data_IF_912919043485
#
_entry.id   IF_912919043485
#
_cell.length_a   1.000
_cell.length_b   1.000
_cell.length_c   1.000
_cell.angle_alpha   90.00
_cell.angle_beta   90.00
_cell.angle_gamma   90.00
#
_symmetry.space_group_name_H-M   'P 1'
#
loop_
_entity.id
_entity.type
_entity.pdbx_description
1 polymer ?
#
# COMPACT_ATOMS: atom_id res chain seq x y z
N UNK A 1 21.98 -11.92 -14.58
CA UNK A 1 21.22 -11.57 -13.23
C UNK A 1 19.78 -11.30 -13.79
N UNK A 2 18.69 -12.38 -13.47
CA UNK A 2 17.34 -12.44 -14.09
C UNK A 2 16.37 -11.10 -13.17
N UNK A 3 15.79 -10.15 -13.72
CA UNK A 3 15.32 -9.02 -13.02
C UNK A 3 14.13 -9.99 -13.59
N UNK A 4 12.98 -9.43 -12.28
CA UNK A 4 11.87 -10.02 -11.87
C UNK A 4 10.90 -8.76 -12.88
N UNK A 5 10.09 -9.43 -13.54
CA UNK A 5 9.25 -8.48 -14.77
C UNK A 5 7.49 -8.30 -14.12
N UNK A 6 7.33 -7.11 -14.80
CA UNK A 6 5.62 -6.81 -14.71
C UNK A 6 5.24 -7.25 -16.43
N UNK A 7 4.49 -7.64 -16.59
CA UNK A 7 3.32 -7.75 -17.36
C UNK A 7 1.97 -6.86 -17.41
N UNK A 8 1.99 -5.51 -17.22
CA UNK A 8 1.07 -4.94 -17.10
C UNK A 8 1.20 -3.33 -17.70
N UNK A 9 0.53 -2.99 -18.58
CA UNK A 9 0.79 -1.64 -19.03
C UNK A 9 0.56 -0.36 -18.37
N UNK A 10 0.32 -0.83 -17.48
CA UNK A 10 0.60 0.83 -16.51
C UNK A 10 1.62 0.84 -15.60
N UNK A 11 2.55 -0.22 -15.76
CA UNK A 11 3.78 -0.47 -15.19
C UNK A 11 4.99 -0.37 -16.17
N UNK A 12 6.08 0.25 -15.64
CA UNK A 12 7.65 -0.50 -16.42
C UNK A 12 7.76 -1.88 -16.43
N UNK A 13 8.18 -2.78 -16.92
CA UNK A 13 8.30 -4.06 -16.89
C UNK A 13 9.51 -4.56 -15.73
N UNK A 14 10.68 -3.75 -15.89
CA UNK A 14 11.75 -4.13 -14.81
C UNK A 14 11.44 -3.71 -13.68
N UNK A 15 11.41 -5.01 -12.62
CA UNK A 15 11.34 -4.70 -10.75
C UNK A 15 12.59 -4.62 -10.72
N UNK A 16 13.19 -3.99 -9.33
CA UNK A 16 13.73 -3.94 -8.42
C UNK A 16 13.14 -5.17 -7.33
N UNK A 17 14.00 -5.61 -7.22
CA UNK A 17 13.64 -6.16 -5.16
C UNK A 17 14.58 -5.86 -4.62
N UNK A 18 14.02 -5.15 -3.51
CA UNK A 18 15.34 -5.02 -2.51
C UNK A 18 14.89 -5.62 -1.19
N UNK A 19 15.81 -5.70 -0.39
CA UNK A 19 15.84 -5.60 1.44
C UNK A 19 16.04 -4.64 2.00
N UNK A 20 15.20 -4.21 3.62
CA UNK A 20 15.60 -3.31 4.39
C UNK A 20 16.68 -3.62 4.69
N UNK A 21 18.27 -2.60 5.02
CA UNK A 21 18.63 -3.07 5.73
C UNK A 21 18.19 -3.17 7.10
N UNK A 22 18.97 -3.90 8.46
CA UNK A 22 18.89 -3.58 9.61
C UNK A 22 19.54 -2.01 9.84
N UNK A 23 18.69 -1.73 11.35
CA UNK A 23 18.76 -0.05 11.54
C UNK A 23 20.48 0.26 11.61
N UNK A 24 21.09 0.00 12.49
CA UNK A 24 22.36 0.17 12.57
C UNK A 24 23.26 0.17 11.15
N UNK A 25 23.23 -0.60 10.26
CA UNK A 25 23.99 -0.53 8.95
C UNK A 25 23.32 0.52 8.12
N UNK A 26 22.46 0.98 8.09
CA UNK A 26 22.13 2.19 7.34
C UNK A 26 22.97 3.18 6.96
N UNK A 27 22.91 3.33 5.78
CA UNK A 27 23.76 4.75 5.47
C UNK A 27 23.71 6.18 6.13
N UNK A 28 22.34 6.28 6.17
CA UNK A 28 21.73 7.66 7.32
C UNK A 28 22.69 7.19 9.14
N UNK A 29 22.51 6.36 9.44
CA UNK A 29 22.64 5.66 10.78
C UNK A 29 24.28 5.66 11.15
N UNK A 30 25.08 4.78 10.41
CA UNK A 30 26.03 4.27 11.07
C UNK A 30 27.23 5.69 10.66
N UNK A 31 28.00 6.20 9.18
CA UNK A 31 28.33 6.86 9.60
C UNK A 31 28.63 7.87 10.07
N UNK A 32 27.05 8.64 10.31
CA UNK A 32 27.17 9.79 11.55
C UNK A 32 26.99 9.51 12.30
N UNK A 33 26.72 8.15 13.19
CA UNK A 33 27.22 7.49 14.44
C UNK A 33 28.30 7.84 14.66
N UNK A 34 29.09 7.24 13.93
CA UNK A 34 30.84 7.06 14.02
C UNK A 34 31.20 8.85 13.64
N UNK A 35 30.98 9.70 12.94
CA UNK A 35 31.25 10.82 12.94
C UNK A 35 31.01 11.40 14.17
N UNK A 36 29.33 11.78 14.98
CA UNK A 36 29.04 12.35 16.63
C UNK A 36 29.93 11.40 17.40
N UNK A 37 30.57 10.21 17.13
CA UNK A 37 31.66 9.45 18.24
C UNK A 37 32.80 10.13 18.14
N UNK A 38 33.11 10.79 16.68
CA UNK A 38 34.43 11.06 16.68
C UNK A 38 34.19 12.38 17.34
N UNK A 39 33.70 13.26 16.85
CA UNK A 39 33.30 14.92 17.38
C UNK A 39 33.65 14.61 19.16
N UNK A 40 32.96 13.66 19.71
CA UNK A 40 32.41 13.79 20.77
C UNK A 40 34.22 13.22 22.02
N UNK A 41 34.55 12.29 20.81
CA UNK A 41 35.79 12.07 21.63
C UNK A 41 37.14 13.54 21.44
N UNK A 42 37.04 13.52 20.22
CA UNK A 42 37.85 14.89 19.93
C UNK A 42 37.35 16.37 21.30
N UNK A 43 35.67 16.39 21.56
CA UNK A 43 35.66 17.23 22.03
C UNK A 43 35.96 17.09 23.79
N UNK A 44 36.47 15.60 23.99
CA UNK A 44 36.82 15.26 25.79
C UNK A 44 38.65 15.31 25.45
N UNK A 45 39.14 15.44 24.53
CA UNK A 45 40.76 15.53 24.75
C UNK A 45 41.08 17.38 24.16
N UNK A 46 40.36 17.76 23.12
CA UNK A 46 41.00 19.32 22.68
C UNK A 46 40.24 20.28 23.20
N UNK A 47 40.93 21.22 23.23
CA UNK A 47 40.15 22.91 23.84
C UNK A 47 39.43 22.97 22.27
N UNK A 48 38.22 23.82 22.67
CA UNK A 48 37.26 23.74 21.96
C UNK A 48 37.33 25.27 21.13
N UNK A 49 37.65 25.05 19.90
CA UNK A 49 37.67 26.05 18.87
C UNK A 49 36.64 26.44 17.54
N UNK A 50 36.47 27.61 17.45
CA UNK A 50 35.05 27.55 16.58
C UNK A 50 35.40 26.69 15.07
N UNK A 51 36.11 26.26 14.94
CA UNK A 51 35.98 25.12 14.10
C UNK A 51 35.68 23.78 14.27
N UNK A 52 35.16 23.41 15.54
CA UNK A 52 34.95 22.52 16.13
C UNK A 52 33.30 22.19 15.91
N UNK A 53 32.99 24.16 16.01
CA UNK A 53 31.50 24.20 16.12
C UNK A 53 30.89 23.89 14.69
N UNK A 54 31.73 24.85 13.72
CA UNK A 54 31.78 25.07 12.63
C UNK A 54 31.43 23.43 11.88
N UNK A 55 32.49 22.55 12.19
CA UNK A 55 32.45 21.15 11.66
C UNK A 55 31.39 20.63 12.04
N UNK A 56 31.04 20.32 13.31
CA UNK A 56 29.58 19.79 14.03
C UNK A 56 28.74 20.35 13.19
N UNK A 57 27.89 21.96 13.02
CA UNK A 57 26.53 22.04 12.10
C UNK A 57 27.15 21.07 11.04
N UNK A 58 28.57 21.47 10.22
CA UNK A 58 28.55 20.83 8.40
C UNK A 58 27.84 19.13 8.58
N UNK A 59 28.18 18.29 9.78
CA UNK A 59 27.87 17.16 10.27
C UNK A 59 26.39 17.22 10.20
N UNK A 60 25.52 17.78 10.90
CA UNK A 60 24.37 18.15 11.64
C UNK A 60 23.59 18.46 10.42
N UNK A 61 24.53 19.45 9.47
CA UNK A 61 23.44 19.65 8.27
C UNK A 61 23.16 18.77 7.24
N UNK A 62 24.60 18.14 6.99
CA UNK A 62 24.40 17.47 5.74
C UNK A 62 23.85 15.75 6.37
N UNK A 63 24.02 15.04 7.79
CA UNK A 63 22.70 14.14 7.91
C UNK A 63 21.29 14.68 8.21
N UNK A 64 20.66 15.81 8.60
CA UNK A 64 20.07 16.30 8.25
C UNK A 64 19.06 16.10 6.31
N UNK A 65 20.30 16.50 5.58
CA UNK A 65 19.71 16.60 4.43
C UNK A 65 19.90 15.44 4.07
N UNK A 66 20.54 14.40 4.24
CA UNK A 66 20.55 12.91 4.38
C UNK A 66 19.53 11.87 4.46
N UNK A 67 18.65 12.72 5.71
CA UNK A 67 17.28 12.10 5.99
C UNK A 67 16.28 12.63 4.96
N UNK A 68 16.39 13.96 5.01
CA UNK A 68 15.68 14.50 4.35
C UNK A 68 15.55 14.00 2.54
N UNK A 69 16.60 14.07 2.16
CA UNK A 69 16.46 13.28 0.80
C UNK A 69 16.53 11.94 0.58
N UNK A 70 16.10 11.57 1.65
CA UNK A 70 15.85 9.68 1.58
C UNK A 70 14.42 9.70 1.82
N UNK A 71 13.79 10.86 2.31
CA UNK A 71 12.19 10.31 2.21
C UNK A 71 11.68 11.54 0.85
N UNK A 72 12.08 12.37 -0.09
CA UNK A 72 11.71 12.63 -1.00
C UNK A 72 12.19 12.07 -2.38
N UNK A 73 13.22 10.99 -2.22
CA UNK A 73 13.87 10.51 -3.49
C UNK A 73 13.46 8.85 -3.01
N UNK A 74 12.37 8.43 -3.51
CA UNK A 74 12.56 6.76 -3.08
C UNK A 74 13.90 6.34 -3.86
N UNK A 75 14.94 6.36 -5.09
CA UNK A 75 16.10 6.49 -5.40
C UNK A 75 17.25 6.58 -4.07
N UNK A 76 17.04 7.67 -3.22
CA UNK A 76 18.11 7.99 -2.34
C UNK A 76 18.01 7.02 -1.55
N UNK A 77 16.32 6.91 -0.99
CA UNK A 77 15.71 5.63 0.29
C UNK A 77 16.16 4.66 -0.12
N UNK A 78 16.04 3.75 -1.28
CA UNK A 78 16.89 2.57 -1.70
C UNK A 78 18.08 2.58 -1.82
N UNK A 79 18.92 3.57 -1.88
CA UNK A 79 20.39 3.59 -1.49
C UNK A 79 20.84 3.89 -0.53
N UNK A 80 20.61 4.26 0.79
CA UNK A 80 20.45 4.76 2.14
C UNK A 80 20.18 2.98 2.92
N UNK A 81 19.07 3.47 2.53
CA UNK A 81 18.54 1.48 3.30
C UNK A 81 18.34 0.70 2.99
N UNK A 82 18.50 0.45 1.54
CA UNK A 82 17.64 -0.86 1.09
C UNK A 82 19.27 -1.66 0.52
N UNK A 83 19.12 -2.96 0.30
CA UNK A 83 20.30 -3.61 -0.71
C UNK A 83 19.22 -4.04 -1.86
N UNK A 84 19.84 -4.61 -2.77
CA UNK A 84 19.61 -5.10 -4.02
C UNK A 84 19.54 -6.35 -3.86
N UNK A 85 18.62 -6.88 -4.27
CA UNK A 85 18.58 -9.16 -4.49
C UNK A 85 18.06 -9.32 -5.57
N UNK A 86 18.78 -10.14 -5.70
CA UNK A 86 18.50 -11.19 -7.21
C UNK A 86 17.13 -11.71 -7.12
N UNK A 87 15.90 -12.46 -7.73
CA UNK A 87 15.09 -13.27 -7.62
C UNK A 87 15.31 -14.17 -6.84
N UNK A 88 16.51 -15.16 -6.81
CA UNK A 88 16.46 -16.65 -6.08
C UNK A 88 16.46 -15.81 -4.39
N UNK A 89 16.76 -14.31 -4.11
CA UNK A 89 16.82 -14.59 -2.84
C UNK A 89 15.10 -14.25 -2.46
N UNK A 90 13.85 -14.65 -3.02
CA UNK A 90 12.65 -13.99 -2.90
C UNK A 90 12.53 -15.28 -1.89
N UNK A 91 12.93 -16.82 -2.46
CA UNK A 91 12.98 -17.58 -1.25
C UNK A 91 13.61 -17.62 -0.33
N UNK A 92 14.80 -17.20 0.10
CA UNK A 92 15.54 -16.85 1.59
C UNK A 92 15.23 -16.12 2.08
N UNK A 93 14.16 -14.58 1.77
CA UNK A 93 14.19 -13.46 2.60
C UNK A 93 12.43 -13.21 3.08
N UNK A 94 12.19 -13.14 3.97
CA UNK A 94 10.53 -12.78 3.92
C UNK A 94 10.53 -11.19 3.81
N UNK A 95 11.12 -10.90 4.40
CA UNK A 95 11.07 -9.09 4.13
C UNK A 95 12.06 -8.48 2.77
N UNK A 96 10.83 -8.94 2.05
CA UNK A 96 11.30 -8.47 0.76
C UNK A 96 10.66 -7.19 0.16
N UNK A 97 10.92 -5.99 -0.51
CA UNK A 97 9.65 -4.94 -1.02
C UNK A 97 10.28 -5.17 -2.94
N UNK A 98 8.83 -4.79 -3.48
CA UNK A 98 9.58 -4.23 -4.55
C UNK A 98 9.65 -2.79 -4.87
N UNK A 99 10.26 -2.64 -5.81
CA UNK A 99 9.85 -1.06 -6.45
C UNK A 99 9.65 -1.12 -7.75
N UNK A 100 8.15 -0.62 -7.65
CA UNK A 100 7.12 -0.19 -8.40
C UNK A 100 7.29 1.46 -9.31
N UNK A 101 7.59 1.09 -10.34
CA UNK A 101 7.74 2.94 -11.10
C UNK A 101 6.63 1.98 -12.15
N UNK A 102 5.88 3.36 -12.37
CA UNK A 102 4.52 3.56 -12.94
C UNK A 102 5.00 4.12 -14.53
N UNK A 103 4.48 3.84 -15.83
CA UNK A 103 4.19 4.07 -17.09
C UNK A 103 4.38 5.78 -16.91
N UNK A 104 2.97 6.07 -16.33
CA UNK A 104 2.63 7.52 -16.40
C UNK A 104 3.43 8.23 -15.42
N UNK A 105 4.18 9.56 -15.98
CA UNK A 105 4.73 10.23 -14.64
C UNK A 105 3.84 10.81 -13.72
N UNK A 106 2.80 11.01 -14.12
CA UNK A 106 1.76 11.76 -13.04
C UNK A 106 1.31 10.54 -11.70
N UNK A 107 2.25 9.22 -11.77
CA UNK A 107 1.48 8.54 -10.43
C UNK A 107 2.71 8.24 -10.05
N UNK A 108 3.24 8.06 -8.88
CA UNK A 108 4.04 8.20 -7.63
C UNK A 108 4.32 6.74 -7.94
N UNK A 109 6.26 6.44 -8.07
CA UNK A 109 6.91 5.39 -7.67
C UNK A 109 6.43 4.66 -6.32
N UNK A 110 6.68 3.60 -5.89
CA UNK A 110 6.26 3.53 -4.38
C UNK A 110 7.39 1.98 -4.23
N UNK A 111 7.37 1.40 -3.10
CA UNK A 111 8.08 0.28 -2.03
C UNK A 111 7.01 -0.33 -1.90
N UNK A 112 6.49 -1.25 -2.84
CA UNK A 112 5.75 -2.46 -1.90
C UNK A 112 5.79 -3.76 -1.14
N UNK A 113 5.62 -4.12 -0.54
CA UNK A 113 5.92 -5.39 0.63
C UNK A 113 4.95 -6.29 -0.61
N UNK A 114 6.07 -7.17 -0.37
CA UNK A 114 5.93 -8.54 -1.39
C UNK A 114 5.52 -9.53 0.12
N UNK A 115 3.78 -10.20 -0.01
CA UNK A 115 3.53 -10.63 0.96
C UNK A 115 3.39 -12.25 0.27
N UNK A 116 3.30 -13.15 1.13
CA UNK A 116 3.52 -14.32 0.93
C UNK A 116 2.33 -14.96 1.57
N UNK A 117 1.77 -15.77 0.86
CA UNK A 117 0.15 -16.55 1.39
C UNK A 117 0.61 -18.37 1.10
N UNK A 118 1.07 -18.96 2.65
CA UNK A 118 1.08 -20.13 2.59
C UNK A 118 -0.08 -20.68 2.16
N UNK A 119 -0.50 -21.66 0.99
CA UNK A 119 -1.26 -22.59 0.86
C UNK A 119 -1.76 -23.70 1.67
N UNK A 120 -3.05 -23.19 2.44
CA UNK A 120 -3.91 -23.48 3.43
C UNK A 120 -3.04 -25.00 3.22
N UNK A 121 -3.48 -26.21 4.26
CA UNK A 121 -3.03 -27.99 4.42
C UNK A 121 -3.90 -28.43 3.68
N UNK A 122 -5.67 -27.86 3.90
CA UNK A 122 -6.28 -28.59 3.38
C UNK A 122 -6.76 -28.19 1.94
N UNK A 123 -6.07 -27.08 1.42
CA UNK A 123 -5.96 -26.93 -0.19
C UNK A 123 -4.95 -27.82 -1.31
N UNK A 124 -3.98 -27.99 -0.44
CA UNK A 124 -3.13 -29.10 -1.16
C UNK A 124 -3.15 -30.41 -1.64
N UNK A 125 -4.55 -30.91 -0.80
CA UNK A 125 -4.61 -32.32 -0.54
C UNK A 125 -5.30 -32.92 -1.69
N UNK A 126 -6.57 -31.49 -2.49
CA UNK A 126 -7.33 -31.47 -3.60
C UNK A 126 -6.73 -30.72 -4.64
N UNK A 127 -6.15 -31.01 -5.15
CA UNK A 127 -6.02 -30.12 -7.00
C UNK A 127 -7.34 -28.88 -7.10
N UNK A 128 -7.25 -27.72 -6.38
CA UNK A 128 -7.83 -26.50 -6.42
C UNK A 128 -7.91 -26.27 -7.91
N UNK A 129 -9.47 -26.33 -8.51
CA UNK A 129 -9.98 -26.24 -9.70
C UNK A 129 -9.35 -24.42 -9.95
N UNK A 130 -9.12 -23.58 -8.81
CA UNK A 130 -8.68 -22.30 -9.15
C UNK A 130 -7.45 -21.89 -8.88
N UNK A 131 -6.16 -21.34 -9.35
CA UNK A 131 -4.91 -21.22 -8.92
C UNK A 131 -4.89 -19.98 -7.65
N UNK A 132 -4.74 -20.25 -6.74
CA UNK A 132 -4.41 -19.67 -5.38
C UNK A 132 -2.64 -18.34 -5.41
N UNK A 133 -2.89 -17.16 -5.77
CA UNK A 133 -1.44 -16.69 -5.88
C UNK A 133 -0.60 -17.21 -4.54
N UNK A 134 0.33 -17.68 -4.30
CA UNK A 134 1.16 -17.42 -3.26
C UNK A 134 2.51 -16.63 -2.90
N UNK A 135 2.62 -15.77 -4.29
CA UNK A 135 2.98 -14.39 -3.83
C UNK A 135 2.38 -13.32 -4.48
N UNK A 136 2.78 -12.22 -4.22
CA UNK A 136 1.94 -11.12 -4.59
C UNK A 136 2.30 -9.77 -3.79
N UNK A 137 2.00 -8.81 -4.74
CA UNK A 137 1.99 -7.17 -4.24
C UNK A 137 0.97 -6.71 -4.29
N UNK A 138 0.58 -5.48 -3.49
CA UNK A 138 -0.81 -4.44 -4.35
C UNK A 138 0.20 -2.98 -4.39
N UNK A 139 0.13 -2.44 -5.26
CA UNK A 139 0.15 -1.28 -6.04
C UNK A 139 -1.26 -0.40 -6.47
N UNK A 140 -1.25 0.65 -5.78
CA UNK A 140 -2.78 1.50 -6.01
C UNK A 140 -3.87 1.07 -5.66
N UNK A 141 -4.02 -0.31 -4.73
CA UNK A 141 -5.06 -1.49 -4.09
C UNK A 141 -5.20 -2.14 -5.89
N UNK A 142 -4.25 -2.35 -6.20
CA UNK A 142 -4.28 -3.21 -7.96
C UNK A 142 -3.52 -4.86 -7.24
N UNK A 143 -3.61 -5.73 -6.85
CA UNK A 143 -3.06 -6.96 -6.77
C UNK A 143 -2.09 -7.57 -7.89
N UNK A 144 -0.65 -7.71 -7.72
CA UNK A 144 0.21 -8.33 -8.53
C UNK A 144 0.65 -9.77 -8.17
N UNK A 145 0.44 -10.90 -9.24
CA UNK A 145 0.91 -12.05 -8.29
C UNK A 145 1.84 -12.72 -9.77
N UNK A 146 2.53 -13.34 -8.48
CA UNK A 146 3.40 -14.35 -9.53
C UNK A 146 2.91 -15.19 -10.59
N UNK A 147 3.25 -15.26 -11.67
CA UNK A 147 2.29 -16.22 -12.68
C UNK A 147 3.69 -17.48 -12.42
N UNK A 148 2.75 -18.64 -12.11
CA UNK A 148 3.85 -19.89 -11.74
C UNK A 148 3.63 -20.39 -13.10
N UNK A 149 2.99 -20.44 -14.36
CA UNK A 149 2.50 -21.00 -15.70
C UNK A 149 3.90 -20.89 -16.53
N UNK A 150 4.85 -19.92 -16.24
CA UNK A 150 5.81 -19.34 -17.43
C UNK A 150 7.00 -20.33 -16.76
N UNK A 151 7.95 -21.00 -17.43
CA UNK A 151 9.02 -21.55 -17.63
C UNK A 151 10.01 -20.19 -17.58
N UNK A 152 10.58 -19.20 -16.49
CA UNK A 152 11.06 -18.05 -16.64
C UNK A 152 11.18 -17.15 -17.68
N UNK A 153 11.39 -15.81 -17.73
CA UNK A 153 11.77 -15.36 -17.00
C UNK A 153 10.41 -14.83 -15.42
N UNK A 154 10.66 -14.75 -14.35
CA UNK A 154 9.50 -14.60 -13.08
C UNK A 154 9.01 -13.31 -13.51
N UNK A 155 7.85 -13.14 -13.81
CA UNK A 155 6.95 -12.49 -14.24
C UNK A 155 5.98 -12.21 -13.26
N UNK A 156 5.04 -10.86 -12.50
CA UNK A 156 4.62 -10.63 -11.95
C UNK A 156 3.28 -10.32 -12.82
N UNK A 157 1.51 -11.08 -12.70
CA UNK A 157 0.78 -10.25 -13.07
C UNK A 157 -0.46 -9.90 -12.93
N UNK A 158 -1.01 -8.64 -13.33
CA UNK A 158 -2.47 -8.36 -12.58
C UNK A 158 -3.67 -9.64 -12.17
N UNK A 159 -4.17 -9.78 -10.77
CA UNK A 159 -4.99 -10.81 -10.77
C UNK A 159 -5.84 -10.83 -11.83
N UNK A 160 -6.48 -11.52 -12.19
CA UNK A 160 -7.27 -12.30 -13.33
C UNK A 160 -8.55 -12.25 -12.77
N UNK A 161 -9.44 -12.08 -13.33
CA UNK A 161 -11.08 -11.98 -13.36
C UNK A 161 -12.14 -12.99 -14.03
N UNK A 162 -12.52 -13.93 -14.13
CA UNK A 162 -13.10 -15.05 -15.21
C UNK A 162 -14.22 -14.12 -15.74
N UNK A 163 -13.93 -12.87 -16.83
CA UNK A 163 -14.53 -12.08 -17.54
C UNK A 163 -14.76 -12.32 -18.87
N UNK A 164 -13.65 -13.28 -19.67
CA UNK A 164 -13.53 -13.23 -20.51
C UNK A 164 -13.75 -15.01 -21.42
N UNK A 165 -14.64 -15.37 -20.81
CA UNK A 165 -15.22 -17.07 -21.36
C UNK A 165 -16.43 -16.69 -22.33
N UNK A 166 -16.56 -18.17 -23.15
CA UNK A 166 -17.92 -18.03 -23.84
C UNK A 166 -19.23 -17.85 -22.53
N UNK A 167 -20.22 -17.36 -23.43
CA UNK A 167 -21.39 -16.96 -22.95
C UNK A 167 -22.27 -18.28 -22.37
N UNK A 168 -21.61 -19.37 -23.17
CA UNK A 168 -22.65 -20.94 -22.80
C UNK A 168 -21.67 -21.54 -21.59
N UNK A 169 -20.47 -20.89 -21.20
CA UNK A 169 -19.69 -21.39 -19.94
C UNK A 169 -20.54 -20.86 -18.92
N UNK A 170 -20.92 -19.27 -18.58
CA UNK A 170 -21.63 -18.69 -17.85
C UNK A 170 -23.30 -19.00 -17.67
N UNK A 171 -24.08 -19.38 -18.82
CA UNK A 171 -25.39 -19.73 -18.54
C UNK A 171 -25.27 -21.33 -18.40
N UNK A 172 -24.47 -22.15 -18.26
CA UNK A 172 -23.93 -23.02 -17.83
C UNK A 172 -23.47 -23.64 -16.06
N UNK A 173 -23.06 -22.01 -15.65
CA UNK A 173 -22.35 -22.37 -14.41
C UNK A 173 -23.32 -22.81 -13.34
N UNK A 174 -22.97 -23.46 -12.46
CA UNK A 174 -23.69 -24.05 -11.41
C UNK A 174 -23.66 -23.03 -9.76
N UNK A 175 -22.94 -22.03 -9.90
CA UNK A 175 -21.90 -21.36 -8.18
C UNK A 175 -20.95 -22.53 -7.89
N UNK A 176 -20.64 -22.46 -7.06
CA UNK A 176 -19.54 -23.07 -5.81
C UNK A 176 -20.48 -24.12 -5.36
N UNK A 177 -20.24 -25.34 -5.63
CA UNK A 177 -20.40 -26.70 -5.14
C UNK A 177 -20.10 -27.67 -4.14
N UNK A 178 -18.82 -26.95 -4.13
CA UNK A 178 -17.34 -27.20 -3.32
C UNK A 178 -17.02 -26.36 -2.42
N UNK A 179 -16.48 -26.42 -1.09
CA UNK A 179 -16.26 -25.51 -0.35
C UNK A 179 -14.79 -25.26 -0.19
N UNK A 180 -13.83 -26.07 -0.66
CA UNK A 180 -12.65 -25.90 -0.70
C UNK A 180 -12.56 -24.93 -2.44
N UNK A 181 -13.48 -25.06 -3.18
CA UNK A 181 -13.59 -24.09 -4.32
C UNK A 181 -13.75 -22.70 -4.26
N UNK A 182 -14.40 -22.67 -2.92
CA UNK A 182 -14.60 -21.28 -2.90
C UNK A 182 -14.13 -21.02 -1.52
N UNK A 183 -13.31 -21.65 -0.50
CA UNK A 183 -12.01 -20.99 0.04
C UNK A 183 -10.62 -20.93 -0.94
N UNK A 184 -10.50 -21.48 -2.15
CA UNK A 184 -9.43 -20.73 -3.38
C UNK A 184 -10.03 -19.68 -3.77
N UNK A 185 -11.05 -19.61 -3.92
CA UNK A 185 -11.63 -18.29 -4.64
C UNK A 185 -11.74 -16.98 -3.64
N UNK A 186 -11.87 -17.29 -2.45
CA UNK A 186 -11.84 -16.02 -1.59
C UNK A 186 -10.47 -15.80 -0.78
N UNK A 187 -9.68 -16.70 -0.98
CA UNK A 187 -7.87 -16.60 -1.01
C UNK A 187 -7.62 -15.70 -2.52
N UNK A 188 -7.91 -16.10 -3.52
CA UNK A 188 -8.02 -15.82 -4.52
C UNK A 188 -8.25 -14.27 -4.76
N UNK A 189 -9.59 -14.26 -4.61
CA UNK A 189 -10.27 -12.43 -5.19
C UNK A 189 -10.26 -11.92 -3.78
N UNK A 190 -10.24 -12.41 -2.51
CA UNK A 190 -10.28 -11.56 -1.20
C UNK A 190 -12.47 -11.16 -1.45
N UNK A 191 -12.23 -10.37 -0.15
CA UNK A 191 -13.81 -10.12 -0.03
C UNK A 191 -14.07 -8.31 -0.43
N UNK A 192 -14.62 -8.74 -1.23
CA UNK A 192 -15.53 -7.53 -1.73
C UNK A 192 -15.69 -6.28 -1.12
N UNK A 193 -14.81 -5.50 -0.68
CA UNK A 193 -14.96 -5.19 -0.01
C UNK A 193 -14.04 -3.23 -0.42
N UNK A 194 -14.79 -2.03 -0.53
CA UNK A 194 -14.50 -1.18 -1.44
C UNK A 194 -13.80 0.27 0.00
N UNK A 195 -12.49 -0.69 0.79
CA UNK A 195 -12.15 0.41 1.77
C UNK A 195 -11.38 1.70 1.75
N UNK A 196 -11.56 2.91 1.67
CA UNK A 196 -10.29 4.05 1.15
C UNK A 196 -9.74 4.14 2.58
N UNK A 197 -8.39 3.59 2.59
CA UNK A 197 -7.55 3.87 4.17
C UNK A 197 -7.77 5.02 4.17
N UNK A 198 -8.13 5.41 6.19
CA UNK A 198 -8.23 7.02 6.46
C UNK A 198 -6.69 6.94 7.43
N UNK A 199 -5.81 7.80 6.69
CA UNK A 199 -4.30 7.74 7.40
C UNK A 199 -4.78 8.63 8.21
N UNK A 200 -4.25 8.37 9.55
CA UNK A 200 -3.57 8.83 11.04
C UNK A 200 -3.20 10.31 10.56
N UNK A 201 -4.03 11.12 11.49
CA UNK A 201 -3.40 12.75 11.17
C UNK A 201 -2.02 13.07 11.37
N UNK A 202 -1.45 12.03 12.34
CA UNK A 202 0.29 12.31 12.59
C UNK A 202 0.72 11.77 11.57
N UNK A 203 0.50 10.81 10.85
CA UNK A 203 0.52 10.14 9.44
C UNK A 203 0.85 11.36 8.06
N UNK A 204 -0.05 12.17 7.74
CA UNK A 204 -0.41 12.82 7.42
C UNK A 204 0.50 14.21 7.55
N UNK A 205 0.12 14.90 8.83
CA UNK A 205 1.00 15.74 9.17
C UNK A 205 3.00 15.57 8.95
N UNK A 206 3.34 14.16 9.15
CA UNK A 206 4.87 13.92 9.10
C UNK A 206 4.85 13.95 7.34
N UNK A 207 3.96 13.80 6.45
CA UNK A 207 4.24 14.11 5.13
C UNK A 207 4.15 15.73 4.96
N UNK A 208 3.83 16.15 5.54
CA UNK A 208 3.26 17.67 5.17
C UNK A 208 4.46 18.51 6.02
N UNK A 209 4.92 17.99 6.95
CA UNK A 209 6.46 18.83 7.80
C UNK A 209 7.22 18.19 7.31
N UNK A 210 7.74 17.22 6.50
CA UNK A 210 8.67 16.38 5.83
C UNK A 210 8.46 17.17 4.32
N UNK A 211 7.42 17.64 4.12
CA UNK A 211 7.75 18.36 2.17
C UNK A 211 9.03 19.55 2.36
N UNK A 212 9.51 19.49 1.02
CA UNK A 212 10.87 20.33 0.64
C UNK A 212 10.19 21.76 1.30
N UNK A 213 9.12 22.26 0.60
CA UNK A 213 8.90 23.88 0.94
C UNK A 213 8.86 24.26 2.44
N UNK A 214 7.73 22.98 3.27
CA UNK A 214 8.18 23.43 4.46
C UNK A 214 9.73 23.13 5.44
N UNK A 215 9.74 22.24 4.77
CA UNK A 215 11.35 22.42 5.53
C UNK A 215 12.62 23.46 5.36
N UNK A 216 12.10 24.12 4.01
CA UNK A 216 12.86 25.25 3.87
C UNK A 216 12.34 26.40 4.51
N UNK A 217 10.95 26.28 4.57
CA UNK A 217 10.53 27.75 5.16
C UNK A 217 10.56 27.51 6.35
N UNK A 218 10.88 26.35 7.47
CA UNK A 218 11.17 26.42 8.68
C UNK A 218 12.43 27.28 8.61
N UNK A 219 13.53 26.38 8.42
CA UNK A 219 14.62 26.50 8.71
C UNK A 219 15.44 27.89 8.08
N UNK A 220 14.43 28.39 7.23
CA UNK A 220 14.75 30.57 7.11
C UNK A 220 14.00 30.78 8.17
N UNK A 221 13.24 30.80 8.54
CA UNK A 221 12.34 31.13 9.90
C UNK A 221 13.57 30.96 11.55
N UNK A 222 14.12 29.70 11.47
CA UNK A 222 15.14 29.29 12.36
C UNK A 222 16.71 30.13 12.40
N UNK A 223 17.14 30.82 11.23
CA UNK A 223 17.96 31.57 10.80
C UNK A 223 17.70 32.75 11.35
N UNK A 224 16.08 33.32 10.93
CA UNK A 224 15.95 34.60 11.40
C UNK A 224 15.88 34.55 12.80
N UNK A 225 15.44 33.29 13.67
CA UNK A 225 15.37 33.41 15.37
C UNK A 225 16.87 33.53 15.80
N UNK A 226 17.95 33.20 15.01
CA UNK A 226 19.19 33.20 15.46
C UNK A 226 20.42 34.68 15.58
N UNK A 227 19.11 36.12 14.53
CA UNK A 227 19.79 36.65 14.40
C UNK A 227 18.90 37.80 15.18
N UNK A 228 19.24 37.92 16.49
CA UNK A 228 18.21 38.61 17.58
C UNK A 228 16.44 39.04 17.52
N UNK A 229 16.24 38.36 16.25
CA UNK A 229 14.77 38.51 16.46
C UNK A 229 13.82 37.05 17.00
N UNK A 230 14.14 36.99 17.88
CA UNK A 230 13.47 35.42 18.50
C UNK A 230 12.20 35.42 18.85
N UNK A 231 11.55 36.41 19.10
CA UNK A 231 10.06 36.44 19.53
C UNK A 231 9.30 36.78 18.67
N UNK A 232 9.34 37.37 17.35
CA UNK A 232 8.79 37.63 16.51
C UNK A 232 8.59 36.09 15.54
N UNK A 233 10.03 35.37 15.58
CA UNK A 233 10.51 34.61 14.50
C UNK A 233 9.61 33.45 15.38
N UNK A 234 9.49 33.26 16.64
CA UNK A 234 9.01 31.74 17.76
C UNK A 234 7.25 32.16 17.10
N UNK A 235 6.75 33.45 17.42
CA UNK A 235 5.82 33.60 16.89
C UNK A 235 4.73 33.09 15.66
N UNK A 236 5.44 33.78 14.42
CA UNK A 236 5.46 33.04 13.29
C UNK A 236 6.03 31.78 13.00
N UNK A 237 6.85 31.15 13.57
CA UNK A 237 6.86 29.48 13.29
C UNK A 237 5.74 28.70 14.07
N UNK A 238 5.30 29.50 15.00
CA UNK A 238 4.14 28.67 15.76
C UNK A 238 3.09 28.65 14.93
N UNK A 239 2.63 29.92 14.02
CA UNK A 239 1.50 29.81 13.16
C UNK A 239 1.64 29.48 12.12
N UNK A 240 2.87 29.13 11.60
CA UNK A 240 3.20 27.65 10.42
C UNK A 240 2.73 26.63 10.73
N UNK A 241 3.11 26.17 11.86
CA UNK A 241 2.96 24.74 12.10
C UNK A 241 1.28 24.28 12.54
N UNK A 242 0.90 25.25 12.95
CA UNK A 242 -0.55 25.87 13.33
C UNK A 242 -1.53 25.87 11.51
N UNK A 243 -0.99 26.39 10.81
CA UNK A 243 -1.24 26.36 9.24
C UNK A 243 -1.31 25.17 9.18
N UNK A 244 0.09 24.20 9.19
CA UNK A 244 -0.23 22.98 8.18
C UNK A 244 -1.10 22.07 9.29
N UNK A 245 -1.30 22.37 10.29
CA UNK A 245 -2.01 21.41 11.11
C UNK A 245 -3.78 21.60 10.53
N UNK A 246 -3.60 22.80 10.29
CA UNK A 246 -5.41 22.91 9.90
C UNK A 246 -5.59 22.68 8.21
N UNK A 247 -4.78 22.51 7.80
CA UNK A 247 -4.50 22.02 6.18
C UNK A 247 -4.83 20.52 6.67
N UNK A 248 -4.37 20.19 6.97
CA UNK A 248 -4.01 18.28 7.45
C UNK A 248 -5.10 18.26 8.08
N UNK A 249 -5.95 18.63 8.85
CA UNK A 249 -7.24 18.24 8.99
C UNK A 249 -8.61 18.53 7.88
N UNK A 250 -8.12 19.54 7.31
CA UNK A 250 -9.21 20.00 6.33
C UNK A 250 -9.07 18.64 5.44
N UNK A 251 -7.47 18.16 5.47
CA UNK A 251 -7.79 17.01 4.58
C UNK A 251 -8.11 15.91 4.33
N UNK A 252 -7.64 15.63 6.33
CA UNK A 252 -8.80 14.22 6.73
C UNK A 252 -10.04 14.45 6.55
N UNK A 253 -10.57 15.45 7.12
CA UNK A 253 -12.30 15.68 6.54
C UNK A 253 -12.88 15.86 5.16
N UNK A 254 -11.86 15.44 4.20
CA UNK A 254 -12.65 15.40 3.21
C UNK A 254 -12.15 14.12 2.85
N UNK A 255 -11.31 13.26 3.12
CA UNK A 255 -11.45 12.04 3.04
C UNK A 255 -12.35 11.06 4.06
N UNK A 256 -12.60 11.86 5.63
CA UNK A 256 -13.97 10.75 5.65
C UNK A 256 -15.40 11.44 5.14
N UNK A 257 -15.28 12.62 4.21
CA UNK A 257 -16.65 13.01 3.56
C UNK A 257 -16.97 11.79 2.09
N UNK A 258 -15.62 10.96 1.33
CA UNK A 258 -15.56 10.58 0.73
C UNK A 258 -15.42 9.22 1.17
N UNK A 259 -15.19 9.02 2.58
CA UNK A 259 -16.20 7.50 3.55
C UNK A 259 -17.40 7.15 3.27
N UNK A 260 -17.79 8.47 3.73
CA UNK A 260 -19.20 8.67 3.64
C UNK A 260 -20.04 8.21 2.57
N UNK A 261 -19.66 8.39 1.45
CA UNK A 261 -20.17 8.10 0.16
C UNK A 261 -19.84 6.52 -0.38
N UNK A 262 -19.03 5.52 0.91
CA UNK A 262 -19.29 4.39 0.72
C UNK A 262 -20.69 3.54 1.29
N UNK A 263 -21.20 2.65 0.28
CA UNK A 263 -22.15 1.91 0.40
C UNK A 263 -22.10 1.03 1.53
N UNK A 264 -23.17 0.75 2.44
CA UNK A 264 -22.85 -0.30 3.54
C UNK A 264 -23.41 -1.49 2.92
N UNK A 265 -22.65 -2.63 3.34
CA UNK A 265 -23.19 -3.82 2.72
C UNK A 265 -24.13 -4.50 2.98
N UNK A 266 -24.55 -5.32 1.67
CA UNK A 266 -26.58 -5.39 1.53
C UNK A 266 -26.19 -6.78 1.60
N UNK A 267 -27.56 -7.11 2.36
CA UNK A 267 -27.66 -8.96 2.26
C UNK A 267 -28.00 -9.27 1.21
N UNK A 268 -27.36 -10.95 0.27
CA UNK A 268 -27.99 -10.77 -0.98
C UNK A 268 -28.02 -12.57 -0.93
N UNK A 269 -29.04 -12.97 -1.33
CA UNK A 269 -28.85 -14.52 -1.62
C UNK A 269 -28.27 -15.12 -2.96
N UNK A 270 -27.07 -15.84 -2.28
CA UNK A 270 -26.14 -16.53 -3.03
C UNK A 270 -26.79 -18.09 -3.11
N UNK A 271 -26.33 -19.07 -4.13
CA UNK A 271 -26.27 -20.01 -4.29
C UNK A 271 -24.87 -21.03 -4.12
N UNK A 272 -24.65 -21.62 -3.13
CA UNK A 272 -23.70 -22.13 -2.40
C UNK A 272 -23.76 -23.41 -2.03
N UNK A 273 -23.38 -24.28 -2.14
CA UNK A 273 -22.93 -25.84 -1.98
C UNK A 273 -24.65 -26.19 -2.45
N UNK A 274 -25.20 -26.10 -3.71
CA UNK A 274 -26.62 -26.38 -4.03
C UNK A 274 -27.40 -25.61 -3.06
N UNK A 275 -27.57 -24.89 -2.37
CA UNK A 275 -28.44 -24.33 -1.67
C UNK A 275 -28.28 -22.95 -1.61
N UNK A 276 -29.33 -21.96 -2.07
CA UNK A 276 -29.78 -20.51 -1.62
C UNK A 276 -29.44 -20.24 -0.32
N UNK A 277 -28.16 -19.51 0.19
CA UNK A 277 -27.76 -18.67 1.35
C UNK A 277 -27.82 -17.34 1.64
N UNK A 278 -28.66 -16.39 2.50
CA UNK A 278 -28.60 -15.17 2.26
C UNK A 278 -26.66 -14.31 3.14
N UNK A 279 -26.18 -14.01 2.05
CA UNK A 279 -24.90 -13.67 2.57
C UNK A 279 -24.34 -12.09 2.90
N UNK A 280 -23.40 -11.83 3.10
CA UNK A 280 -23.09 -10.30 2.79
C UNK A 280 -22.37 -10.24 1.42
N UNK A 281 -22.52 -8.92 0.65
CA UNK A 281 -22.47 -8.28 -0.35
C UNK A 281 -21.03 -8.60 -0.48
N UNK A 282 -20.45 -8.09 0.94
CA UNK A 282 -18.92 -8.05 1.18
C UNK A 282 -18.23 -9.40 0.78
N UNK A 283 -19.19 -10.68 1.62
CA UNK A 283 -18.29 -12.00 1.17
C UNK A 283 -18.47 -12.67 -0.31
N UNK A 284 -19.15 -11.69 -1.16
CA UNK A 284 -19.06 -12.58 -2.57
C UNK A 284 -18.00 -12.46 -3.20
N UNK A 285 -17.47 -13.66 -4.40
CA UNK A 285 -16.37 -13.72 -5.06
C UNK A 285 -16.75 -14.26 -6.73
N UNK A 286 -16.11 -13.72 -7.43
CA UNK A 286 -16.63 -14.02 -8.92
C UNK A 286 -16.77 -15.70 -9.11
N UNK A 287 -18.16 -15.35 -9.80
CA UNK A 287 -18.36 -16.54 -10.30
C UNK A 287 -19.68 -17.46 -8.78
N UNK A 288 -19.92 -16.64 -8.03
CA UNK A 288 -21.05 -16.82 -7.52
C UNK A 288 -22.49 -16.44 -7.96
N UNK A 289 -23.16 -17.20 -7.78
CA UNK A 289 -24.79 -16.72 -8.31
C UNK A 289 -25.33 -16.05 -7.62
N UNK A 290 -25.71 -15.52 -7.81
CA UNK A 290 -26.43 -14.44 -6.89
C UNK A 290 -28.27 -14.01 -7.41
N UNK A 291 -29.06 -14.13 -6.20
CA UNK A 291 -30.52 -13.74 -6.94
C UNK A 291 -30.85 -12.23 -6.34
N UNK A 292 -31.17 -11.50 -6.87
CA UNK A 292 -31.27 -10.04 -6.66
C UNK A 292 -32.61 -10.15 -7.38
N UNK A 293 -33.50 -9.85 -5.60
CA UNK A 293 -34.97 -9.61 -5.58
C UNK A 293 -35.38 -7.72 -5.91
N UNK A 294 -36.92 -7.79 -6.19
CA UNK A 294 -37.46 -6.75 -6.15
C UNK A 294 -36.98 -6.18 -4.64
N UNK A 295 -37.23 -4.91 -3.79
CA UNK A 295 -37.31 -5.13 -2.44
C UNK A 295 -38.72 -4.59 -2.21
N UNK A 296 -38.87 -5.80 -1.11
CA UNK A 296 -39.78 -6.08 -0.35
C UNK A 296 -40.24 -5.22 0.95
N UNK A 297 -40.75 -4.18 0.74
CA UNK A 297 -41.42 -3.10 1.92
C UNK A 297 -41.56 -3.99 3.40
N UNK A 298 -41.38 -5.44 3.53
CA UNK A 298 -41.35 -6.07 4.57
C UNK A 298 -40.26 -7.51 4.41
N UNK A 299 -39.35 -6.85 5.02
CA UNK A 299 -37.96 -7.62 6.01
C UNK A 299 -38.11 -7.48 7.17
N UNK A 300 -39.57 -8.27 8.29
CA UNK A 300 -39.53 -8.46 9.64
C UNK A 300 -38.03 -8.17 10.50
N UNK A 301 -36.81 -7.32 9.98
CA UNK A 301 -35.78 -7.24 10.71
C UNK A 301 -35.50 -6.08 11.21
N UNK A 302 -36.27 -4.97 10.33
CA UNK A 302 -36.06 -3.87 10.73
C UNK A 302 -34.76 -3.05 9.89
N UNK A 303 -34.02 -4.01 9.45
CA UNK A 303 -32.52 -3.12 8.48
C UNK A 303 -33.30 -2.35 7.16
N UNK A 304 -32.56 -1.06 7.45
CA UNK A 304 -33.23 -0.32 5.94
C UNK A 304 -33.00 -0.66 5.01
N UNK A 305 -33.97 -1.23 3.73
CA UNK A 305 -33.40 -1.17 2.38
C UNK A 305 -32.83 -1.03 1.71
N UNK A 306 -32.02 -1.35 1.20
CA UNK A 306 -31.15 -0.98 -0.05
C UNK A 306 -30.94 -2.21 -1.00
N UNK A 307 -31.97 -2.64 -1.19
CA UNK A 307 -32.13 -3.76 -3.01
C UNK A 307 -32.59 -2.84 -4.04
N UNK A 308 -31.99 -1.41 -4.15
CA UNK A 308 -32.43 -0.95 -5.21
C UNK A 308 -31.41 -1.27 -6.15
N UNK A 309 -29.80 -1.23 -5.59
CA UNK A 309 -28.87 -1.40 -6.24
C UNK A 309 -28.36 -2.33 -6.31
N UNK A 310 -27.84 -3.01 -7.62
CA UNK A 310 -26.30 -4.20 -7.36
C UNK A 310 -25.32 -3.75 -6.59
N UNK A 311 -24.71 -4.93 -6.01
CA UNK A 311 -23.76 -5.11 -5.00
C UNK A 311 -22.33 -4.95 -5.86
N UNK A 312 -22.09 -5.09 -6.84
CA UNK A 312 -21.32 -5.62 -7.86
C UNK A 312 -21.51 -5.31 -9.34
N UNK A 313 -20.54 -5.68 -10.29
CA UNK A 313 -20.78 -5.93 -11.33
C UNK A 313 -21.54 -7.64 -11.84
N UNK A 314 -22.46 -7.66 -12.40
CA UNK A 314 -23.13 -7.95 -12.35
C UNK A 314 -23.34 -9.01 -13.87
N UNK A 315 -23.32 -10.11 -14.41
CA UNK A 315 -23.93 -10.58 -15.72
C UNK A 315 -25.43 -11.06 -15.24
N UNK A 316 -26.45 -10.58 -16.01
CA UNK A 316 -27.73 -11.21 -15.84
C UNK A 316 -27.90 -12.56 -16.76
N UNK A 317 -28.38 -13.47 -15.88
CA UNK A 317 -28.15 -14.83 -16.63
C UNK A 317 -29.41 -15.36 -17.03
N UNK A 318 -30.30 -14.77 -16.05
CA UNK A 318 -32.14 -15.34 -16.37
C UNK A 318 -32.86 -14.08 -15.55
N UNK A 319 -34.16 -13.18 -16.01
CA UNK A 319 -34.57 -12.67 -15.85
C UNK A 319 -34.70 -11.39 -16.73
N UNK A 320 -35.39 -9.88 -15.86
CA UNK A 320 -35.31 -9.18 -16.83
C UNK A 320 -34.77 -8.06 -15.97
N UNK A 321 -34.48 -6.86 -15.73
CA UNK A 321 -33.84 -5.71 -14.84
C UNK A 321 -34.16 -4.51 -15.33
#
# INVERSE_FOLDING_TARGET
MGMAQVDDAELRPGLALYRPLPTLLRLDVLPFGMLYATFSACAAVAQRGHGFAVGLALVACTHALTFFASEWSLRVKCFVAYSRISIAGLSTYDDVVVKVEPTLPSLPAELCPIRREAPSPKLQVQKATIPVPTLWFSYQKLRFCLDTSLTAPVCFRRLTYPINKDLAAYAGANGYTSRVALEAAGLRWQKNEFEIPMPAFWTLLKQHLVAPFFVFQFFCMLLWCMDEYMYYSLLTMAMLVLFECTVVKQRQHNLELLALMQRPPTRVYAYRMTKWQRLSSTDLVPGDLVSIGRPTAFDETGDVESGLVAPCDLLLLRGAC
#
